data_IF_865933088959
#
_entry.id   IF_865933088959
#
_cell.length_a   1.000
_cell.length_b   1.000
_cell.length_c   1.000
_cell.angle_alpha   90.00
_cell.angle_beta   90.00
_cell.angle_gamma   90.00
#
_symmetry.space_group_name_H-M   'P 1'
#
loop_
_entity.id
_entity.type
_entity.pdbx_description
1 polymer ?
#
# COMPACT_ATOMS: atom_id res chain seq x y z
N UNK A 1 -16.96 3.19 8.91
CA UNK A 1 -16.77 3.88 8.38
C UNK A 1 -15.32 3.77 7.72
N UNK A 2 -14.42 3.59 7.02
CA UNK A 2 -13.46 3.67 6.24
C UNK A 2 -12.96 5.00 5.79
N UNK A 3 -11.96 5.67 6.54
CA UNK A 3 -11.94 7.15 6.30
C UNK A 3 -10.14 7.08 5.83
N UNK A 4 -9.51 8.10 5.03
CA UNK A 4 -7.89 8.01 5.42
C UNK A 4 -8.13 9.48 4.79
N UNK A 5 -7.42 9.85 6.00
CA UNK A 5 -6.79 11.36 5.92
C UNK A 5 -5.16 11.89 5.93
N UNK A 6 -5.12 13.14 6.00
CA UNK A 6 -3.26 13.78 5.89
C UNK A 6 -3.02 13.38 7.12
N UNK A 7 -3.58 13.49 8.27
CA UNK A 7 -3.17 12.47 9.70
C UNK A 7 -2.41 11.40 9.71
N UNK A 8 -2.64 10.75 8.78
CA UNK A 8 -2.45 9.29 8.94
C UNK A 8 -0.91 9.10 8.55
N UNK A 9 -0.27 8.28 8.75
CA UNK A 9 1.27 7.54 8.30
C UNK A 9 0.87 6.84 7.49
N UNK A 10 1.42 6.93 6.37
CA UNK A 10 1.27 6.05 5.32
C UNK A 10 2.70 5.37 4.42
N UNK A 11 2.50 3.55 4.96
CA UNK A 11 3.84 3.27 4.71
C UNK A 11 3.42 2.17 3.56
N UNK A 12 4.67 2.21 2.49
CA UNK A 12 4.49 1.63 1.50
C UNK A 12 5.39 0.44 1.29
N UNK A 13 4.12 -0.91 1.09
CA UNK A 13 5.21 -1.72 0.96
C UNK A 13 5.98 -2.02 -0.60
N UNK A 14 7.50 -2.29 -0.27
CA UNK A 14 8.15 -1.66 -1.25
C UNK A 14 8.20 -2.73 -2.27
N UNK A 15 7.46 -3.84 -2.35
CA UNK A 15 7.85 -4.92 -3.21
C UNK A 15 6.06 -5.40 -3.78
N UNK A 16 6.14 -6.11 -4.71
CA UNK A 16 4.60 -6.64 -5.34
C UNK A 16 4.01 -7.70 -4.57
N UNK A 17 2.99 -7.57 -4.29
CA UNK A 17 2.17 -8.81 -3.38
C UNK A 17 1.37 -9.79 -4.45
N UNK A 18 1.26 -10.59 -4.23
CA UNK A 18 0.07 -11.68 -4.57
C UNK A 18 -1.45 -10.93 -3.84
N UNK A 19 -2.25 -10.69 -4.69
CA UNK A 19 -3.21 -9.98 -4.15
C UNK A 19 -4.22 -11.28 -3.82
N UNK A 20 -4.07 -12.20 -3.51
CA UNK A 20 -4.68 -13.60 -2.87
C UNK A 20 -4.58 -13.36 -1.82
N UNK A 21 -3.75 -12.51 -1.60
CA UNK A 21 -3.37 -12.64 0.43
C UNK A 21 -4.65 -11.60 1.23
N UNK A 22 -5.04 -12.10 2.18
CA UNK A 22 -5.86 -11.61 3.22
C UNK A 22 -5.45 -11.17 3.89
N UNK A 23 -6.21 -10.50 5.07
CA UNK A 23 -5.93 -9.75 6.52
C UNK A 23 -4.58 -10.55 7.11
N UNK A 24 -4.25 -11.82 6.72
CA UNK A 24 -3.58 -12.69 7.72
C UNK A 24 -2.44 -12.43 7.28
N UNK A 25 -2.04 -12.59 5.59
CA UNK A 25 -0.88 -12.60 4.97
C UNK A 25 -0.47 -11.34 5.03
N UNK A 26 -1.25 -10.06 4.85
CA UNK A 26 -0.69 -8.80 5.29
C UNK A 26 -0.48 -8.29 6.37
N UNK A 27 -1.19 -8.62 7.45
CA UNK A 27 -0.73 -8.78 8.58
C UNK A 27 0.86 -9.27 8.65
N UNK A 28 1.00 -10.55 8.33
CA UNK A 28 2.46 -10.71 8.43
C UNK A 28 3.62 -9.89 7.68
N UNK A 29 3.84 -9.73 6.23
CA UNK A 29 3.99 -8.37 6.15
C UNK A 29 4.41 -7.68 6.42
N UNK A 30 3.43 -6.73 7.23
CA UNK A 30 3.64 -5.51 8.13
C UNK A 30 4.85 -5.84 9.51
N UNK A 31 4.33 -7.34 10.10
CA UNK A 31 5.54 -7.35 11.27
C UNK A 31 6.71 -7.91 10.89
N UNK A 32 6.39 -8.57 9.55
CA UNK A 32 7.76 -9.02 9.29
C UNK A 32 8.70 -8.43 8.66
N UNK A 33 7.99 -8.42 7.63
CA UNK A 33 9.02 -7.94 6.18
C UNK A 33 9.12 -6.31 6.32
N UNK A 34 8.59 -5.59 6.94
CA UNK A 34 8.43 -4.10 7.23
C UNK A 34 8.58 -3.72 8.58
N UNK A 35 8.67 -4.34 9.29
CA UNK A 35 9.18 -4.28 10.67
C UNK A 35 8.67 -3.72 11.36
N UNK A 36 6.98 -3.49 11.26
CA UNK A 36 6.44 -2.59 11.61
C UNK A 36 5.17 -3.14 12.86
N UNK A 37 4.76 -2.22 13.50
CA UNK A 37 3.50 -2.92 14.37
C UNK A 37 2.21 -2.63 13.50
N UNK A 38 1.46 -3.89 13.15
CA UNK A 38 0.12 -3.57 12.35
C UNK A 38 -0.80 -3.21 13.29
N UNK A 39 -0.95 -3.17 14.14
CA UNK A 39 -1.69 -2.30 14.73
C UNK A 39 -1.70 -1.30 15.35
N UNK A 40 -0.91 -0.32 14.49
CA UNK A 40 -0.39 0.99 14.96
C UNK A 40 -1.72 2.00 14.50
N UNK A 41 -2.52 1.63 13.97
CA UNK A 41 -3.25 2.78 13.36
C UNK A 41 -3.08 3.11 11.60
N UNK A 42 -1.58 2.85 11.56
CA UNK A 42 -0.72 3.60 10.59
C UNK A 42 -1.43 2.66 9.02
N UNK A 43 -1.55 3.04 8.06
CA UNK A 43 -2.27 3.10 6.90
C UNK A 43 -0.87 2.39 6.44
N UNK A 44 -1.01 0.90 5.84
CA UNK A 44 -0.38 0.05 4.85
C UNK A 44 -0.55 -0.39 4.02
N UNK A 45 0.29 -0.14 2.59
CA UNK A 45 -0.45 -0.10 1.00
C UNK A 45 0.16 -0.95 0.26
N UNK A 46 -0.60 -2.05 -0.28
CA UNK A 46 0.25 -3.03 -0.84
C UNK A 46 -0.58 -3.07 -2.51
N UNK A 47 0.61 -3.15 -3.61
CA UNK A 47 0.16 -3.12 -4.90
C UNK A 47 0.63 -4.77 -5.58
N UNK A 48 -0.11 -4.84 -6.27
CA UNK A 48 -0.57 -6.07 -7.27
C UNK A 48 1.02 -5.63 -7.90
N UNK A 49 1.48 -6.85 -8.89
CA UNK A 49 2.59 -6.84 -9.73
C UNK A 49 2.20 -6.03 -10.82
N UNK A 50 1.28 -6.28 -11.23
CA UNK A 50 0.49 -5.68 -12.53
C UNK A 50 0.35 -3.96 -12.55
N UNK A 51 -0.13 -3.81 -10.94
CA UNK A 51 -0.21 -2.27 -10.68
C UNK A 51 -1.40 -2.17 -10.91
N UNK A 52 -2.61 -2.76 -11.12
CA UNK A 52 -4.08 -2.42 -11.40
C UNK A 52 -4.68 -3.03 -9.95
N UNK A 53 -3.96 -3.00 -8.93
CA UNK A 53 -4.97 -3.43 -8.00
C UNK A 53 -4.11 -3.13 -6.53
N UNK A 54 -4.63 -2.56 -5.77
CA UNK A 54 -4.07 -2.00 -4.82
C UNK A 54 -4.85 -2.53 -3.52
N UNK A 55 -4.53 -3.18 -2.02
CA UNK A 55 -5.25 -3.37 -1.00
C UNK A 55 -4.80 -2.62 0.16
N UNK A 56 -5.35 -1.74 0.79
CA UNK A 56 -4.96 -1.00 1.90
C UNK A 56 -5.03 -1.82 3.72
N UNK A 57 -4.35 -1.82 4.00
CA UNK A 57 -4.98 -2.21 5.57
C UNK A 57 -4.38 -2.14 6.61
N UNK A 58 -5.07 -1.16 7.61
CA UNK A 58 -5.55 -0.36 8.88
C UNK A 58 -6.09 -0.90 10.17
N UNK A 59 -5.00 -0.96 10.66
CA UNK A 59 -5.99 -1.27 12.46
C UNK A 59 -7.21 0.02 12.55
N UNK A 60 -8.20 -0.32 13.24
CA UNK A 60 -9.34 0.74 13.47
C UNK A 60 -9.54 0.47 14.87
N UNK A 61 -9.32 0.87 15.89
CA UNK A 61 -10.01 0.85 17.12
C UNK A 61 -10.00 -0.69 17.87
N UNK A 62 -10.52 -1.55 17.37
CA UNK A 62 -11.24 -2.84 17.16
C UNK A 62 -10.97 -3.87 16.65
N UNK A 63 -10.67 -3.63 15.49
CA UNK A 63 -10.19 -4.28 14.43
C UNK A 63 -9.63 -4.10 13.15
N UNK A 64 -9.08 -4.71 11.79
CA UNK A 64 -8.59 -4.78 10.50
C UNK A 64 -9.72 -3.90 10.18
N UNK A 65 -9.53 -3.28 9.12
CA UNK A 65 -9.93 -3.16 7.68
C UNK A 65 -9.48 -2.77 6.37
N UNK A 66 -9.63 -3.33 5.56
CA UNK A 66 -9.05 -4.35 4.77
C UNK A 66 -10.01 -3.43 3.37
N UNK A 67 -9.09 -2.37 2.84
CA UNK A 67 -9.53 -1.80 1.69
C UNK A 67 -9.33 -2.37 0.23
N UNK A 68 -10.12 -2.57 -0.66
CA UNK A 68 -9.37 -3.41 -2.22
C UNK A 68 -9.78 -2.13 -3.33
N UNK A 69 -8.96 -2.23 -4.42
CA UNK A 69 -9.45 -1.64 -5.33
C UNK A 69 -8.41 -1.84 -6.79
N UNK A 70 -9.54 -2.71 -7.76
CA UNK A 70 -8.82 -2.19 -8.62
C UNK A 70 -9.49 -2.16 -10.03
N UNK A 71 -8.57 -1.38 -10.86
CA UNK A 71 -8.30 -0.57 -12.15
C UNK A 71 -9.20 -1.30 -13.09
N UNK A 72 -10.27 -0.75 -13.99
CA UNK A 72 -10.79 -1.38 -15.13
C UNK A 72 -9.74 -1.10 -15.71
N UNK A 73 -9.13 0.12 -15.74
CA UNK A 73 -7.90 -0.01 -17.07
C UNK A 73 -7.06 0.91 -16.54
N UNK A 74 -5.83 1.17 -17.14
CA UNK A 74 -4.65 1.40 -16.43
C UNK A 74 -4.13 0.84 -15.31
N UNK A 75 -3.25 1.20 -14.96
CA UNK A 75 -2.38 0.88 -13.94
C UNK A 75 -1.83 2.14 -12.56
N UNK A 76 -1.93 2.03 -11.42
CA UNK A 76 -1.51 2.79 -10.19
C UNK A 76 -0.13 3.23 -10.47
N UNK A 77 -0.35 4.44 -10.23
CA UNK A 77 1.12 4.94 -10.11
C UNK A 77 1.99 4.50 -8.53
N UNK A 78 3.12 3.99 -8.49
CA UNK A 78 3.07 3.34 -7.28
C UNK A 78 4.81 4.22 -6.60
N UNK A 79 4.83 5.01 -5.72
CA UNK A 79 5.97 6.37 -5.46
C UNK A 79 6.98 4.75 -4.96
N UNK A 80 8.45 5.20 -5.91
CA UNK A 80 9.80 4.20 -5.39
C UNK A 80 10.27 5.27 -4.24
N UNK A 81 10.77 4.59 -3.59
CA UNK A 81 11.59 5.56 -2.61
C UNK A 81 13.35 5.41 -3.13
N UNK A 82 13.62 6.84 -3.00
CA UNK A 82 15.47 6.93 -3.48
C UNK A 82 15.88 7.15 -2.49
N UNK A 83 16.63 6.53 -2.25
CA UNK A 83 17.61 6.69 -1.03
C UNK A 83 18.72 7.53 -0.83
N UNK A 84 18.72 8.25 -2.44
CA UNK A 84 19.82 9.24 -2.59
C UNK A 84 19.44 10.83 -2.10
N UNK A 85 17.62 10.99 -2.39
CA UNK A 85 17.50 12.14 -2.29
C UNK A 85 16.19 11.33 -0.56
N UNK A 86 16.40 10.49 0.10
CA UNK A 86 15.75 10.37 0.80
C UNK A 86 14.21 10.81 0.77
N UNK A 87 13.47 10.49 -1.08
CA UNK A 87 11.96 10.89 -0.20
C UNK A 87 11.29 9.78 -1.74
N UNK A 88 10.22 9.75 -2.18
CA UNK A 88 9.48 8.89 -2.67
C UNK A 88 9.54 9.71 -4.09
N UNK A 89 9.56 9.18 -4.94
CA UNK A 89 9.91 9.32 -6.50
C UNK A 89 8.21 8.90 -7.46
N UNK A 90 8.12 8.97 -8.34
CA UNK A 90 7.58 8.80 -9.60
C UNK A 90 8.08 7.63 -10.27
N UNK A 91 7.40 6.82 -10.51
CA UNK A 91 8.06 6.07 -11.33
C UNK A 91 8.61 6.21 -12.96
N UNK A 92 9.76 6.36 -13.24
CA UNK A 92 10.10 6.57 -14.68
C UNK A 92 9.29 5.90 -15.73
N UNK A 93 9.28 4.61 -15.58
CA UNK A 93 8.40 4.17 -16.91
C UNK A 93 7.11 4.19 -16.89
N UNK A 94 6.30 5.27 -16.25
CA UNK A 94 5.03 5.66 -16.54
C UNK A 94 4.66 6.31 -17.38
N UNK A 95 3.54 6.53 -17.41
CA UNK A 95 3.49 7.61 -18.37
C UNK A 95 2.07 8.12 -18.49
N UNK A 96 2.02 8.89 -19.11
CA UNK A 96 1.22 10.11 -19.12
C UNK A 96 -0.63 9.53 -18.37
N UNK A 97 -0.75 8.42 -18.93
CA UNK A 97 -2.00 7.62 -18.58
C UNK A 97 -2.26 7.14 -17.28
N UNK A 98 -1.08 7.51 -16.43
CA UNK A 98 -1.89 7.42 -15.37
C UNK A 98 -2.29 8.61 -14.62
N UNK A 99 -3.42 7.98 -13.78
CA UNK A 99 -4.22 9.00 -13.11
C UNK A 99 -3.93 9.31 -11.75
#
# INVERSE_FOLDING_TARGET
MFALTENMRYYLYQHYVDMRKGMTGLYQLVKSDMSLSPVSGDVFVFFSHKRDMVKILRWDTDGFILYQKRLEEGTFEVPRFNPSTGAYERSEEHTSELQ
#
